data_IF_575090729049
#
_entry.id   IF_575090729049
#
_cell.length_a   1.000
_cell.length_b   1.000
_cell.length_c   1.000
_cell.angle_alpha   90.00
_cell.angle_beta   90.00
_cell.angle_gamma   90.00
#
_symmetry.space_group_name_H-M   'P 1'
#
loop_
_entity.id
_entity.type
_entity.pdbx_description
1 polymer ?
#
# COMPACT_ATOMS: atom_id res chain seq x y z
N UNK A 1 -68.65 -29.90 -14.08
CA UNK A 1 -69.37 -29.24 -14.66
C UNK A 1 -68.75 -28.60 -16.04
N UNK A 2 -67.71 -28.96 -16.56
CA UNK A 2 -68.12 -29.26 -17.97
C UNK A 2 -68.12 -28.02 -18.83
N UNK A 3 -66.85 -27.54 -19.71
CA UNK A 3 -66.29 -28.37 -20.75
C UNK A 3 -65.07 -27.70 -21.31
N UNK A 4 -64.07 -28.70 -21.73
CA UNK A 4 -63.51 -28.81 -23.60
C UNK A 4 -62.95 -27.55 -23.92
N UNK A 5 -61.94 -27.77 -23.84
CA UNK A 5 -60.38 -28.02 -25.15
C UNK A 5 -60.55 -27.25 -26.45
N UNK A 6 -59.91 -27.56 -27.37
CA UNK A 6 -59.73 -26.08 -27.64
C UNK A 6 -59.08 -25.95 -29.21
N UNK A 7 -58.95 -24.95 -30.13
CA UNK A 7 -58.08 -25.06 -31.40
C UNK A 7 -57.52 -23.81 -31.55
N UNK A 8 -56.40 -24.61 -32.20
CA UNK A 8 -55.11 -23.76 -33.08
C UNK A 8 -55.27 -23.15 -34.36
N UNK A 9 -54.78 -21.83 -34.47
CA UNK A 9 -53.90 -21.83 -36.13
C UNK A 9 -52.78 -20.50 -35.70
N UNK A 10 -51.47 -20.63 -36.44
CA UNK A 10 -50.93 -20.08 -36.96
C UNK A 10 -51.39 -19.37 -37.74
N UNK A 11 -50.69 -18.17 -37.80
CA UNK A 11 -50.04 -17.58 -39.21
C UNK A 11 -49.90 -15.89 -38.97
N UNK A 12 -48.26 -15.67 -40.13
CA UNK A 12 -47.58 -14.84 -40.18
C UNK A 12 -47.69 -13.67 -40.50
N UNK A 13 -47.31 -12.56 -40.15
CA UNK A 13 -46.08 -11.37 -41.07
C UNK A 13 -47.14 -10.13 -41.24
N UNK A 14 -46.37 -9.14 -40.70
CA UNK A 14 -46.22 -7.93 -41.65
C UNK A 14 -45.81 -6.98 -40.07
N UNK A 15 -44.64 -6.72 -40.27
CA UNK A 15 -43.93 -5.63 -40.61
C UNK A 15 -44.33 -4.29 -40.82
N UNK A 16 -43.61 -3.17 -40.19
CA UNK A 16 -43.56 -2.06 -40.34
C UNK A 16 -44.18 -1.05 -39.74
N UNK A 17 -43.52 -0.38 -38.77
CA UNK A 17 -43.78 1.06 -37.88
C UNK A 17 -43.71 2.46 -39.10
N UNK A 18 -44.40 3.66 -37.94
CA UNK A 18 -44.10 4.00 -37.31
C UNK A 18 -45.13 4.99 -36.24
N UNK A 19 -44.09 5.79 -35.48
CA UNK A 19 -44.43 6.80 -34.39
C UNK A 19 -45.14 7.13 -33.51
N UNK A 20 -44.92 7.21 -32.19
CA UNK A 20 -44.91 8.51 -31.56
C UNK A 20 -45.94 8.87 -30.08
N UNK A 21 -45.19 8.93 -29.06
CA UNK A 21 -46.06 9.88 -27.81
C UNK A 21 -47.01 8.85 -27.37
N UNK A 22 -46.08 8.70 -25.83
CA UNK A 22 -46.62 8.86 -24.24
C UNK A 22 -46.01 8.21 -23.30
N UNK A 23 -44.98 9.02 -22.12
CA UNK A 23 -44.86 8.50 -20.47
C UNK A 23 -44.31 9.84 -20.66
N UNK A 24 -44.27 10.28 -19.79
CA UNK A 24 -43.22 10.95 -18.35
C UNK A 24 -44.07 10.62 -17.27
N UNK A 25 -43.53 10.51 -16.03
CA UNK A 25 -42.50 9.96 -15.31
C UNK A 25 -42.43 9.13 -14.43
N UNK A 26 -42.02 7.53 -13.82
CA UNK A 26 -41.77 7.40 -12.48
C UNK A 26 -40.21 7.89 -12.30
N UNK A 27 -40.22 8.19 -10.92
CA UNK A 27 -39.31 8.69 -9.96
C UNK A 27 -37.96 7.58 -10.04
N UNK A 28 -36.74 8.21 -10.12
CA UNK A 28 -35.75 6.96 -9.74
C UNK A 28 -35.12 7.28 -8.17
N UNK A 29 -35.24 6.31 -7.72
CA UNK A 29 -34.28 6.00 -6.30
C UNK A 29 -32.79 5.84 -6.61
N UNK A 30 -31.97 6.19 -5.82
CA UNK A 30 -30.93 5.94 -6.53
C UNK A 30 -29.87 4.75 -6.38
N UNK A 31 -29.19 4.10 -7.61
CA UNK A 31 -28.79 3.12 -7.74
C UNK A 31 -27.01 3.72 -6.95
N UNK A 32 -26.70 3.00 -6.35
CA UNK A 32 -25.24 2.49 -5.50
C UNK A 32 -24.64 1.97 -7.00
N UNK A 33 -23.77 2.67 -7.61
CA UNK A 33 -22.77 1.77 -8.22
C UNK A 33 -21.61 1.17 -7.88
N UNK A 34 -21.31 -0.06 -7.13
CA UNK A 34 -20.34 -0.71 -6.63
C UNK A 34 -19.82 -1.19 -7.28
N UNK A 35 -18.57 -0.63 -8.49
CA UNK A 35 -18.08 -1.35 -9.44
C UNK A 35 -17.16 -2.50 -9.00
N UNK A 36 -17.31 -3.73 -8.63
CA UNK A 36 -16.65 -4.72 -8.12
C UNK A 36 -15.72 -4.78 -8.81
N UNK A 37 -13.88 -4.59 -8.39
CA UNK A 37 -13.09 -5.25 -9.05
C UNK A 37 -12.56 -6.88 -8.40
N UNK A 38 -12.37 -7.85 -9.05
CA UNK A 38 -11.46 -9.04 -8.67
C UNK A 38 -10.53 -8.64 -7.60
N UNK A 39 -11.21 -9.18 -6.52
CA UNK A 39 -10.28 -8.98 -5.16
C UNK A 39 -8.30 -9.88 -5.09
N UNK A 40 -8.46 -10.81 -6.28
CA UNK A 40 -6.65 -11.20 -6.44
C UNK A 40 -5.97 -10.10 -7.08
N UNK A 41 -6.26 -9.01 -7.78
CA UNK A 41 -5.39 -7.86 -8.10
C UNK A 41 -4.56 -7.53 -6.88
N UNK A 42 -5.19 -6.98 -5.88
CA UNK A 42 -5.08 -6.21 -4.55
C UNK A 42 -3.76 -6.98 -3.96
N UNK A 43 -3.83 -8.38 -3.61
CA UNK A 43 -2.56 -9.02 -3.16
C UNK A 43 -1.90 -9.42 -3.77
N UNK A 44 -1.44 -9.55 -5.05
CA UNK A 44 -0.83 -9.61 -5.98
C UNK A 44 -0.60 -7.93 -6.19
N UNK A 45 -0.99 -7.22 -6.23
CA UNK A 45 0.05 -5.76 -5.99
C UNK A 45 0.67 -5.62 -5.20
N UNK A 46 0.37 -6.04 -3.62
CA UNK A 46 1.30 -5.74 -2.66
C UNK A 46 2.32 -6.41 -2.78
N UNK A 47 1.87 -8.10 -3.07
CA UNK A 47 2.92 -8.84 -2.87
C UNK A 47 3.89 -8.62 -3.95
N UNK A 48 3.08 -8.36 -5.25
CA UNK A 48 4.58 -7.86 -6.35
C UNK A 48 4.94 -6.89 -6.81
N UNK A 49 4.84 -5.56 -5.94
CA UNK A 49 5.27 -4.16 -5.42
C UNK A 49 6.32 -4.47 -4.37
N UNK A 50 6.60 -5.25 -3.40
CA UNK A 50 7.13 -5.81 -2.45
C UNK A 50 8.08 -6.52 -3.44
N UNK A 51 7.93 -7.72 -4.00
CA UNK A 51 9.13 -8.41 -5.04
C UNK A 51 9.82 -7.94 -5.92
N UNK A 52 9.26 -6.45 -6.76
CA UNK A 52 9.43 -5.80 -7.46
C UNK A 52 10.70 -4.71 -6.98
N UNK A 53 10.40 -4.10 -6.09
CA UNK A 53 10.96 -3.75 -4.81
C UNK A 53 12.74 -4.40 -5.13
N UNK A 54 12.36 -5.45 -4.10
CA UNK A 54 13.53 -6.71 -4.02
C UNK A 54 14.29 -6.89 -5.38
N UNK A 55 13.66 -7.12 -5.91
CA UNK A 55 14.41 -7.61 -7.30
C UNK A 55 15.06 -6.30 -7.96
N UNK A 56 14.47 -4.92 -7.79
CA UNK A 56 15.15 -4.13 -8.36
C UNK A 56 16.18 -3.52 -7.43
N UNK A 57 16.22 -3.91 -6.62
CA UNK A 57 17.44 -3.80 -5.34
C UNK A 57 18.41 -4.63 -5.59
N UNK A 58 17.95 -6.10 -5.71
CA UNK A 58 19.43 -6.74 -6.26
C UNK A 58 19.98 -6.50 -7.66
N UNK A 59 19.14 -6.14 -8.79
CA UNK A 59 19.40 -5.64 -9.78
C UNK A 59 20.88 -4.72 -10.09
N UNK A 60 20.32 -3.43 -8.91
CA UNK A 60 21.33 -2.25 -8.65
C UNK A 60 22.51 -2.63 -7.58
N UNK A 61 22.52 -3.73 -7.01
CA UNK A 61 23.31 -4.07 -6.47
C UNK A 61 24.26 -5.19 -7.35
N UNK A 62 24.03 -5.78 -8.15
CA UNK A 62 25.01 -6.33 -9.51
C UNK A 62 25.58 -5.51 -10.08
N UNK A 63 25.51 -4.35 -10.50
CA UNK A 63 26.45 -3.42 -11.32
C UNK A 63 27.02 -2.33 -10.24
N UNK A 64 27.39 -2.80 -9.14
CA UNK A 64 28.08 -1.40 -8.38
C UNK A 64 28.96 -2.63 -7.89
N UNK A 65 29.48 -3.77 -7.58
CA UNK A 65 30.28 -4.74 -7.39
C UNK A 65 31.27 -5.23 -8.36
N UNK A 66 31.86 -4.66 -9.12
CA UNK A 66 32.86 -5.02 -10.22
C UNK A 66 34.15 -3.96 -9.74
N UNK A 67 33.94 -2.66 -8.85
CA UNK A 67 35.13 -2.27 -8.76
C UNK A 67 35.26 -1.77 -6.84
N UNK A 68 35.70 -3.44 -6.36
CA UNK A 68 36.65 -2.78 -4.75
C UNK A 68 36.89 -4.30 -4.55
N UNK A 69 37.39 -4.92 -4.57
CA UNK A 69 38.25 -6.03 -3.96
C UNK A 69 39.74 -5.79 -4.38
N UNK A 70 40.40 -5.40 -3.46
CA UNK A 70 41.90 -5.62 -3.03
C UNK A 70 42.41 -4.29 -1.82
N UNK A 71 41.80 -5.22 -0.30
CA UNK A 71 43.07 -4.86 0.09
C UNK A 71 42.49 -5.72 1.76
N UNK A 72 43.43 -6.49 2.19
CA UNK A 72 42.58 -7.27 3.38
C UNK A 72 43.34 -6.32 4.53
N UNK A 73 43.29 -6.34 5.83
CA UNK A 73 43.40 -5.65 6.92
C UNK A 73 42.66 -5.74 8.40
N UNK A 74 42.26 -7.09 9.07
CA UNK A 74 41.49 -6.71 9.96
C UNK A 74 41.57 -6.10 11.29
N UNK A 75 41.30 -5.45 12.14
CA UNK A 75 41.37 -5.12 13.51
C UNK A 75 39.54 -4.97 14.14
N UNK A 76 39.59 -5.65 15.18
CA UNK A 76 38.54 -5.98 16.25
C UNK A 76 38.71 -4.42 17.39
N UNK A 77 37.42 -4.83 17.61
CA UNK A 77 36.78 -4.45 18.66
C UNK A 77 36.43 -2.50 18.68
N UNK A 78 34.80 -2.46 18.79
CA UNK A 78 34.60 -0.82 19.48
C UNK A 78 33.32 -0.41 18.30
N UNK A 79 32.10 -0.62 18.86
CA UNK A 79 30.92 -0.13 18.43
C UNK A 79 31.58 1.46 19.19
N UNK A 80 31.80 2.36 18.33
CA UNK A 80 31.16 3.89 18.30
C UNK A 80 30.33 3.96 17.17
N UNK A 81 29.04 4.44 17.91
CA UNK A 81 28.07 5.02 16.70
C UNK A 81 28.77 6.21 15.82
N UNK A 82 28.85 5.58 14.23
CA UNK A 82 29.23 6.97 13.64
C UNK A 82 28.37 8.18 13.95
N UNK A 83 29.43 9.28 14.25
CA UNK A 83 28.80 10.41 14.61
C UNK A 83 28.24 11.09 13.23
N UNK A 84 27.26 11.59 13.72
CA UNK A 84 25.89 12.34 12.61
C UNK A 84 26.80 13.50 12.17
N UNK A 85 27.41 13.28 10.91
CA UNK A 85 28.80 14.19 10.45
C UNK A 85 27.74 14.46 9.27
N UNK A 86 27.63 15.98 9.13
CA UNK A 86 26.61 16.34 8.06
C UNK A 86 27.60 16.05 6.59
N UNK A 87 26.54 15.96 5.69
CA UNK A 87 27.30 15.40 4.36
C UNK A 87 27.69 16.12 3.82
N UNK A 88 28.84 16.58 2.91
CA UNK A 88 29.78 17.17 2.40
C UNK A 88 28.41 17.74 1.28
N UNK A 89 28.53 19.22 1.38
CA UNK A 89 27.79 20.25 0.62
C UNK A 89 27.06 20.05 -0.73
N UNK A 90 28.33 19.34 -1.60
CA UNK A 90 28.03 18.61 -3.13
C UNK A 90 27.26 17.29 -2.86
N UNK A 91 27.20 16.47 -2.18
CA UNK A 91 26.01 15.52 -1.76
C UNK A 91 24.58 16.11 -1.25
N UNK A 92 25.30 17.10 -0.50
CA UNK A 92 23.33 17.44 -0.19
C UNK A 92 22.99 18.04 -1.42
N UNK A 93 23.56 18.90 -2.46
CA UNK A 93 23.30 19.06 -3.79
C UNK A 93 21.81 18.42 -4.41
N UNK A 94 23.26 17.14 -4.74
CA UNK A 94 22.78 16.00 -5.24
C UNK A 94 21.26 15.28 -5.02
N UNK A 95 21.35 15.63 -3.57
CA UNK A 95 19.90 14.57 -3.32
C UNK A 95 18.68 15.28 -3.19
N UNK A 96 18.82 16.96 -2.85
CA UNK A 96 17.82 17.44 -3.49
C UNK A 96 17.08 17.99 -4.98
N UNK A 97 18.21 17.64 -5.18
CA UNK A 97 17.78 17.87 -6.82
C UNK A 97 16.81 16.37 -7.44
N UNK A 98 17.51 15.55 -6.98
CA UNK A 98 16.79 14.60 -7.05
C UNK A 98 15.81 14.48 -6.60
N UNK A 99 15.04 15.05 -5.13
CA UNK A 99 13.73 15.26 -5.14
C UNK A 99 13.46 16.05 -5.50
N UNK A 100 13.62 17.25 -5.98
CA UNK A 100 12.66 18.42 -6.73
C UNK A 100 12.51 17.83 -8.79
N UNK A 101 13.52 16.99 -9.48
CA UNK A 101 12.74 16.64 -10.67
C UNK A 101 11.32 15.19 -9.92
N UNK A 102 11.73 14.42 -9.03
CA UNK A 102 10.87 13.54 -8.38
C UNK A 102 9.51 14.56 -8.66
N UNK A 103 9.40 15.77 -7.73
CA UNK A 103 8.57 16.68 -7.87
C UNK A 103 7.72 17.02 -8.99
N UNK A 104 8.61 17.53 -9.63
CA UNK A 104 8.45 17.71 -11.42
C UNK A 104 7.68 17.41 -12.02
N UNK A 105 8.62 15.50 -12.14
CA UNK A 105 7.68 14.17 -12.72
C UNK A 105 6.33 13.83 -12.88
N UNK A 106 5.98 14.11 -11.17
CA UNK A 106 5.02 13.65 -10.44
C UNK A 106 3.81 14.70 -10.84
N UNK A 107 3.80 15.89 -10.35
CA UNK A 107 3.35 17.15 -10.82
C UNK A 107 3.15 17.34 -12.47
N UNK A 108 3.83 16.76 -13.58
CA UNK A 108 3.64 16.92 -14.78
C UNK A 108 2.95 15.65 -15.67
N UNK A 109 2.29 14.63 -14.62
CA UNK A 109 1.57 13.44 -15.03
C UNK A 109 0.75 13.73 -14.76
N UNK A 110 -0.37 14.18 -15.59
CA UNK A 110 -1.85 14.55 -15.66
C UNK A 110 -3.04 13.58 -14.92
N UNK A 111 -2.40 11.89 -15.86
CA UNK A 111 -3.20 11.23 -15.21
C UNK A 111 -2.82 10.89 -13.87
N UNK A 112 -1.97 11.18 -13.73
CA UNK A 112 -1.73 10.33 -11.65
C UNK A 112 -2.78 10.98 -10.96
N UNK A 113 -3.33 10.47 -9.97
CA UNK A 113 -4.45 10.48 -8.83
C UNK A 113 -3.92 9.93 -7.91
N UNK A 114 -2.63 9.78 -7.02
CA UNK A 114 -2.04 9.85 -6.29
C UNK A 114 -2.31 10.30 -5.44
N UNK A 115 -2.39 10.29 -3.73
CA UNK A 115 -2.38 11.00 -2.69
C UNK A 115 -0.85 11.32 -2.43
N UNK A 116 -0.07 11.12 -2.65
CA UNK A 116 1.28 11.48 -3.03
C UNK A 116 1.38 13.18 -4.43
N UNK A 117 1.17 12.47 -4.76
CA UNK A 117 0.46 13.91 -6.23
C UNK A 117 -0.58 15.08 -5.29
N UNK A 118 -1.27 14.83 -4.98
CA UNK A 118 -2.37 15.58 -4.29
C UNK A 118 -1.69 16.15 -2.69
N UNK A 119 -0.80 15.91 -2.58
CA UNK A 119 -0.45 16.46 -0.92
C UNK A 119 0.82 16.36 -0.64
N UNK A 120 1.87 16.13 -1.53
CA UNK A 120 3.48 16.64 -2.12
C UNK A 120 2.86 18.26 -2.80
N UNK A 121 2.50 18.99 -2.72
CA UNK A 121 2.80 20.53 -2.90
C UNK A 121 3.87 20.97 -2.50
N UNK A 122 4.18 22.28 -2.97
CA UNK A 122 5.79 23.06 -3.43
C UNK A 122 6.06 23.64 -1.35
N UNK A 123 5.01 23.65 -0.66
CA UNK A 123 4.99 24.12 0.15
C UNK A 123 5.84 22.82 1.35
N UNK A 124 4.97 21.99 0.65
CA UNK A 124 5.30 20.41 1.63
C UNK A 124 6.71 20.09 1.20
N UNK A 125 6.93 20.21 0.08
CA UNK A 125 8.03 19.75 -0.79
C UNK A 125 9.77 20.53 -0.05
N UNK A 126 9.12 22.09 0.41
CA UNK A 126 10.32 23.25 0.70
C UNK A 126 10.61 22.65 2.07
N UNK A 127 9.59 22.03 3.00
CA UNK A 127 9.57 21.89 4.57
C UNK A 127 10.33 20.64 4.66
N UNK A 128 10.19 19.52 3.62
CA UNK A 128 10.42 18.02 3.79
C UNK A 128 12.36 17.87 3.20
N UNK A 129 12.13 18.97 2.15
CA UNK A 129 13.57 18.41 1.24
C UNK A 129 14.89 18.41 1.67
N UNK A 130 15.23 19.03 2.42
CA UNK A 130 16.50 19.34 3.38
C UNK A 130 16.86 18.27 4.56
N UNK A 131 15.52 17.77 5.18
CA UNK A 131 15.36 16.28 6.09
C UNK A 131 15.79 15.31 6.31
N UNK A 132 16.68 15.07 7.00
CA UNK A 132 16.57 13.03 7.14
C UNK A 132 16.42 12.83 8.31
N UNK A 133 15.89 11.24 8.58
CA UNK A 133 15.89 10.47 9.61
C UNK A 133 16.98 10.67 10.29
N UNK A 134 17.48 9.95 11.48
CA UNK A 134 18.28 9.08 12.24
C UNK A 134 19.23 8.11 11.37
N UNK A 135 18.67 7.12 10.88
CA UNK A 135 18.94 6.02 10.39
C UNK A 135 18.72 6.81 8.55
N UNK A 136 19.21 7.71 8.09
CA UNK A 136 19.41 8.85 7.03
C UNK A 136 18.45 8.52 6.09
N UNK A 137 17.38 8.28 6.17
CA UNK A 137 16.27 7.98 5.20
C UNK A 137 15.73 9.44 4.65
N UNK A 138 15.81 9.85 3.22
CA UNK A 138 15.25 11.03 2.70
C UNK A 138 13.79 11.09 2.48
N UNK A 139 13.66 12.17 1.98
CA UNK A 139 12.12 12.26 1.43
C UNK A 139 11.77 11.54 -0.07
N UNK A 140 13.11 11.58 -0.53
CA UNK A 140 13.21 10.96 -1.65
C UNK A 140 12.75 9.32 -1.41
N UNK A 141 13.36 8.68 -0.62
CA UNK A 141 13.00 7.55 -0.26
C UNK A 141 11.76 7.07 0.23
N UNK A 142 10.93 8.05 1.09
CA UNK A 142 9.48 7.85 0.90
C UNK A 142 8.55 8.22 -0.17
N UNK A 143 8.83 8.70 -0.98
CA UNK A 143 8.37 8.69 -2.34
C UNK A 143 8.47 7.86 -3.87
N UNK A 144 9.97 7.47 -3.57
CA UNK A 144 9.94 6.84 -4.93
C UNK A 144 9.14 6.12 -5.66
N UNK A 145 8.73 5.53 -4.94
CA UNK A 145 7.52 3.87 -5.48
C UNK A 145 6.82 5.19 -6.20
N UNK A 146 5.80 6.00 -5.81
CA UNK A 146 4.43 6.26 -6.24
C UNK A 146 5.13 7.79 -7.26
N UNK A 147 6.78 7.92 -7.46
CA UNK A 147 7.32 8.78 -8.45
C UNK A 147 7.34 7.58 -10.03
N UNK A 148 8.03 6.52 -9.43
CA UNK A 148 8.11 5.50 -10.31
C UNK A 148 6.68 4.87 -11.00
N UNK A 149 6.01 4.78 -10.14
CA UNK A 149 4.50 4.41 -10.10
C UNK A 149 3.77 4.79 -10.07
N UNK A 150 2.68 5.59 -11.51
CA UNK A 150 2.51 6.63 -11.64
C UNK A 150 1.05 6.57 -11.24
N UNK A 151 0.67 5.19 -11.53
CA UNK A 151 -0.78 4.66 -11.04
C UNK A 151 -1.07 4.17 -9.73
N UNK A 152 0.25 4.20 -8.84
CA UNK A 152 -0.16 4.13 -7.50
C UNK A 152 -1.47 5.08 -7.29
N UNK A 153 -2.20 4.25 -5.88
CA UNK A 153 -3.33 5.01 -5.46
C UNK A 153 -2.63 5.92 -3.95
N UNK A 154 -2.18 5.58 -3.23
CA UNK A 154 -1.21 6.59 -2.64
C UNK A 154 -0.04 6.90 -2.53
N UNK A 155 1.08 5.99 -3.11
CA UNK A 155 2.27 6.58 -3.41
C UNK A 155 3.25 6.53 -2.33
N UNK A 156 3.33 6.59 -0.96
CA UNK A 156 4.19 6.61 0.17
C UNK A 156 4.73 5.78 0.92
N UNK A 157 5.84 5.37 1.29
CA UNK A 157 6.04 4.74 2.03
C UNK A 157 7.19 5.14 3.49
N UNK A 158 6.97 4.75 4.93
CA UNK A 158 7.94 5.55 5.41
C UNK A 158 9.15 4.36 5.18
N UNK A 159 10.36 4.85 5.08
CA UNK A 159 11.44 3.70 5.67
C UNK A 159 11.72 3.78 6.82
N UNK A 160 11.45 4.09 7.81
CA UNK A 160 11.80 3.82 9.48
C UNK A 160 10.06 4.30 10.03
N UNK A 161 10.36 4.08 11.27
CA UNK A 161 9.22 4.73 12.34
C UNK A 161 9.53 6.58 12.82
N UNK A 162 10.63 7.15 12.25
CA UNK A 162 11.04 8.22 12.56
C UNK A 162 10.25 9.03 11.87
N UNK A 163 10.29 8.69 10.14
CA UNK A 163 10.21 9.27 8.43
C UNK A 163 8.34 9.50 9.33
N UNK A 164 7.94 9.15 9.58
CA UNK A 164 6.31 9.32 10.06
C UNK A 164 6.61 11.02 10.83
N UNK A 165 7.19 11.06 11.84
CA UNK A 165 7.27 12.43 12.54
C UNK A 165 8.22 13.35 11.79
N UNK A 166 9.49 13.08 11.02
CA UNK A 166 10.73 13.71 10.32
C UNK A 166 9.30 14.70 9.18
N UNK A 167 8.92 13.71 8.49
CA UNK A 167 8.07 14.04 7.14
C UNK A 167 6.77 14.50 7.40
N UNK A 168 6.30 14.71 8.66
CA UNK A 168 4.91 15.11 9.10
C UNK A 168 4.00 15.79 8.09
N UNK A 169 4.70 16.99 7.32
CA UNK A 169 3.83 17.84 6.39
C UNK A 169 3.66 17.08 5.41
N UNK A 170 3.77 16.06 4.96
CA UNK A 170 3.13 14.88 3.88
C UNK A 170 1.96 14.02 4.42
N UNK A 171 3.10 13.03 5.60
CA UNK A 171 2.70 11.76 6.14
C UNK A 171 0.81 12.12 6.75
N UNK A 172 0.43 13.13 7.55
CA UNK A 172 -0.29 13.55 8.01
C UNK A 172 -1.29 14.03 7.36
N UNK A 173 -1.13 14.73 6.41
CA UNK A 173 -2.10 14.81 4.92
C UNK A 173 -2.44 13.68 4.28
N UNK A 174 -1.79 12.47 4.20
CA UNK A 174 -2.03 11.79 3.40
C UNK A 174 -2.82 10.64 4.10
N UNK A 175 -2.58 10.36 5.58
CA UNK A 175 -3.09 9.86 6.92
C UNK A 175 -4.64 10.48 6.51
N UNK A 176 -4.42 11.60 6.68
CA UNK A 176 -5.99 12.26 6.88
C UNK A 176 -7.03 11.93 5.48
N UNK A 177 -6.27 12.34 4.43
CA UNK A 177 -7.09 12.05 3.16
C UNK A 177 -7.44 10.65 3.45
N UNK A 178 -6.19 9.37 3.61
CA UNK A 178 -6.91 8.32 3.09
C UNK A 178 -7.79 7.59 4.57
N UNK A 179 -7.34 7.80 5.72
CA UNK A 179 -8.58 7.22 6.95
C UNK A 179 -9.22 8.22 7.29
N UNK A 180 -9.78 9.19 6.65
CA UNK A 180 -10.66 10.91 7.73
C UNK A 180 -9.61 10.90 9.08
N UNK A 181 -8.20 10.64 9.49
CA UNK A 181 -7.63 10.52 10.81
C UNK A 181 -7.18 12.28 10.81
N UNK A 182 -7.26 12.91 11.93
CA UNK A 182 -6.88 14.11 12.03
C UNK A 182 -5.09 13.86 12.58
N UNK A 183 -4.12 14.90 12.52
CA UNK A 183 -2.68 14.96 13.07
C UNK A 183 -2.93 14.87 15.08
N UNK A 184 -3.79 15.30 15.05
CA UNK A 184 -4.18 15.45 16.45
C UNK A 184 -4.85 14.09 17.47
N UNK A 185 -5.09 13.11 16.14
CA UNK A 185 -5.78 12.46 16.94
C UNK A 185 -4.79 11.24 17.43
N UNK A 186 -5.55 10.17 18.30
CA UNK A 186 -5.01 9.27 18.56
C UNK A 186 -5.50 7.94 18.37
N UNK A 187 -4.74 6.81 17.82
CA UNK A 187 -5.38 5.33 17.22
C UNK A 187 -6.18 4.89 18.78
N UNK A 188 -7.09 4.25 18.77
CA UNK A 188 -7.84 3.60 20.08
C UNK A 188 -6.59 2.78 20.58
N UNK A 189 -6.75 2.68 22.04
CA UNK A 189 -5.81 1.25 22.45
C UNK A 189 -6.24 -0.08 21.89
N UNK A 190 -5.05 -1.16 21.52
CA UNK A 190 -4.91 -2.17 20.84
C UNK A 190 -6.40 -3.08 21.56
N UNK A 191 -7.14 -3.69 20.69
CA UNK A 191 -7.63 -4.66 21.29
C UNK A 191 -7.85 -5.40 20.31
N UNK A 192 -7.71 -6.95 20.13
CA UNK A 192 -7.47 -8.02 19.53
C UNK A 192 -8.84 -8.81 19.14
N UNK A 193 -10.01 -8.66 20.54
CA UNK A 193 -11.49 -8.71 20.02
C UNK A 193 -11.43 -9.84 21.40
N UNK A 194 -10.69 -10.69 22.05
CA UNK A 194 -10.81 -11.65 23.33
C UNK A 194 -12.10 -11.97 23.82
N UNK A 195 -12.72 -12.70 23.47
CA UNK A 195 -13.53 -13.50 23.69
C UNK A 195 -15.26 -13.08 23.36
N UNK A 196 -14.70 -12.33 22.07
CA UNK A 196 -15.54 -11.20 21.15
C UNK A 196 -16.55 -11.94 19.59
N UNK A 197 -15.79 -13.06 19.68
CA UNK A 197 -16.02 -14.14 18.61
C UNK A 197 -17.55 -13.89 18.40
N UNK A 198 -18.27 -14.20 19.57
CA UNK A 198 -20.07 -14.45 19.27
C UNK A 198 -20.56 -13.30 18.84
N UNK A 199 -20.08 -12.11 18.69
CA UNK A 199 -20.85 -10.77 18.21
C UNK A 199 -20.85 -11.15 16.98
N UNK A 200 -20.02 -11.71 16.28
CA UNK A 200 -20.32 -11.76 14.38
C UNK A 200 -20.65 -13.24 14.13
N UNK A 201 -22.08 -12.95 14.08
CA UNK A 201 -22.80 -14.35 13.36
C UNK A 201 -22.38 -14.33 12.28
N UNK A 202 -22.73 -16.09 11.49
CA UNK A 202 -22.03 -16.54 10.64
C UNK A 202 -22.52 -15.80 9.18
N UNK A 203 -21.84 -15.39 8.39
CA UNK A 203 -22.21 -14.42 7.71
C UNK A 203 -22.96 -14.83 6.14
N UNK A 204 -22.78 -16.62 6.56
CA UNK A 204 -22.85 -17.11 4.99
C UNK A 204 -23.81 -18.91 6.09
N UNK A 205 -24.87 -18.33 6.05
CA UNK A 205 -25.92 -19.45 7.26
C UNK A 205 -26.06 -20.53 5.98
N UNK A 206 -26.39 -20.32 4.98
CA UNK A 206 -27.15 -21.57 3.90
C UNK A 206 -25.49 -22.21 3.45
N UNK A 207 -24.35 -21.74 3.89
CA UNK A 207 -23.10 -22.20 2.53
C UNK A 207 -23.49 -22.26 1.36
N UNK A 208 -24.05 -20.89 0.57
CA UNK A 208 -23.92 -20.96 -0.99
C UNK A 208 -23.08 -19.99 -1.21
N UNK A 209 -22.02 -19.57 -0.80
CA UNK A 209 -20.71 -18.99 -1.37
C UNK A 209 -19.73 -19.71 -0.73
N UNK A 210 -18.62 -20.25 -2.11
CA UNK A 210 -17.56 -20.97 -1.96
C UNK A 210 -16.61 -20.18 -1.94
N UNK A 211 -16.16 -19.21 -1.09
CA UNK A 211 -14.80 -18.00 -1.11
C UNK A 211 -14.68 -18.45 0.32
N UNK A 212 -13.09 -18.23 0.13
CA UNK A 212 -12.39 -18.18 1.37
C UNK A 212 -12.70 -16.73 2.26
N UNK A 213 -12.64 -16.94 3.29
CA UNK A 213 -12.65 -15.67 4.32
C UNK A 213 -11.39 -15.62 4.86
N UNK A 214 -10.70 -14.10 4.77
CA UNK A 214 -9.44 -14.25 5.79
C UNK A 214 -9.44 -13.01 6.52
N UNK A 215 -8.99 -13.22 7.75
CA UNK A 215 -8.73 -12.08 8.35
C UNK A 215 -6.82 -11.99 8.49
N UNK A 216 -6.44 -10.85 8.11
CA UNK A 216 -4.89 -10.51 7.99
C UNK A 216 -4.66 -9.01 8.81
N UNK A 217 -3.80 -9.60 9.80
CA UNK A 217 -2.92 -8.19 10.45
C UNK A 217 -1.42 -8.32 10.32
N UNK A 218 -0.55 -6.90 9.84
CA UNK A 218 0.63 -6.81 9.82
C UNK A 218 1.43 -6.24 11.15
N UNK A 219 2.05 -7.13 11.68
CA UNK A 219 3.02 -6.58 12.98
C UNK A 219 4.23 -6.11 12.57
N UNK A 220 4.77 -5.51 13.03
CA UNK A 220 6.54 -5.01 12.99
C UNK A 220 7.27 -5.43 14.41
N UNK A 221 8.47 -6.12 14.38
CA UNK A 221 8.98 -6.35 15.24
C UNK A 221 9.59 -5.03 16.33
N UNK A 222 9.84 -4.92 16.82
CA UNK A 222 10.24 -3.21 17.93
C UNK A 222 11.83 -3.74 17.60
N UNK A 223 12.44 -2.34 17.10
CA UNK A 223 14.06 -3.00 16.97
C UNK A 223 14.19 -2.67 15.36
N UNK A 224 13.67 -2.58 14.86
CA UNK A 224 14.29 -3.00 13.11
C UNK A 224 13.87 -1.72 12.56
N UNK A 225 14.37 -1.22 11.22
CA UNK A 225 13.75 -0.60 10.26
C UNK A 225 12.53 -1.26 9.60
N UNK A 226 12.02 -0.32 8.60
CA UNK A 226 11.09 -0.69 7.72
C UNK A 226 12.00 -1.40 6.15
N UNK A 227 11.21 -2.32 5.76
CA UNK A 227 11.93 -2.64 4.25
C UNK A 227 12.58 -1.70 3.31
N UNK A 228 12.62 -0.67 3.50
CA UNK A 228 13.43 -0.19 2.48
C UNK A 228 15.11 0.43 3.55
N UNK A 229 14.93 0.19 4.26
CA UNK A 229 16.36 0.23 5.40
C UNK A 229 17.22 -1.20 5.89
N UNK A 230 15.63 -2.20 5.82
CA UNK A 230 16.44 -3.54 6.29
C UNK A 230 17.98 -4.09 5.57
N UNK A 231 18.41 -4.49 6.28
CA UNK A 231 19.33 -5.63 6.03
C UNK A 231 19.52 -7.18 5.59
N UNK A 232 20.19 -7.54 4.75
CA UNK A 232 19.77 -9.14 5.00
C UNK A 232 20.42 -9.93 6.45
N UNK A 233 20.97 -9.15 6.94
CA UNK A 233 21.32 -10.01 8.47
C UNK A 233 19.91 -9.34 9.49
N UNK A 234 19.08 -8.49 9.43
CA UNK A 234 18.21 -8.26 9.83
C UNK A 234 17.01 -9.16 9.41
N UNK A 235 16.65 -9.27 8.08
CA UNK A 235 16.27 -10.57 7.56
C UNK A 235 15.98 -11.85 8.05
N UNK A 236 17.44 -12.25 7.91
CA UNK A 236 17.52 -13.91 8.87
C UNK A 236 16.98 -13.33 10.72
N UNK A 237 17.86 -12.79 10.98
CA UNK A 237 17.34 -12.30 12.52
C UNK A 237 15.86 -12.61 12.33
N UNK A 238 15.18 -11.84 11.86
CA UNK A 238 13.52 -11.90 12.26
C UNK A 238 13.22 -13.16 11.66
N UNK A 239 13.58 -13.90 10.43
CA UNK A 239 12.79 -14.98 10.40
C UNK A 239 12.90 -16.02 11.43
N UNK A 240 14.08 -16.33 11.63
CA UNK A 240 14.78 -17.08 12.61
C UNK A 240 13.82 -16.99 14.28
N UNK A 241 13.16 -15.39 14.42
CA UNK A 241 12.78 -15.17 15.70
C UNK A 241 11.45 -15.49 15.22
N UNK A 242 10.57 -15.68 13.92
CA UNK A 242 9.21 -16.08 13.92
C UNK A 242 9.16 -17.26 13.98
N UNK A 243 10.36 -17.83 13.24
CA UNK A 243 9.96 -19.37 13.02
C UNK A 243 10.02 -19.61 14.55
N UNK A 244 10.90 -19.54 15.26
CA UNK A 244 10.83 -19.97 16.76
C UNK A 244 9.89 -19.75 17.10
N UNK A 245 9.14 -18.54 17.56
CA UNK A 245 7.60 -18.37 17.56
C UNK A 245 6.19 -18.88 17.29
N UNK A 246 6.62 -19.62 15.82
CA UNK A 246 5.24 -20.66 15.33
C UNK A 246 5.60 -21.92 15.63
N UNK A 247 6.91 -22.29 15.50
CA UNK A 247 7.27 -23.92 16.23
C UNK A 247 6.60 -23.73 18.05
N UNK A 248 6.12 -23.34 19.09
CA UNK A 248 5.50 -23.11 19.83
C UNK A 248 4.26 -22.92 19.88
N UNK A 249 3.79 -23.27 18.82
CA UNK A 249 2.20 -23.60 18.53
C UNK A 249 1.74 -24.96 18.63
N UNK A 250 0.78 -25.72 19.50
CA UNK A 250 0.56 -26.58 19.49
C UNK A 250 -0.89 -26.79 18.00
N UNK A 251 -0.83 -28.12 17.37
CA UNK A 251 -2.12 -27.99 16.42
C UNK A 251 -3.51 -27.70 17.05
N UNK A 252 -3.91 -27.68 18.03
CA UNK A 252 -5.23 -27.93 18.78
C UNK A 252 -4.94 -26.00 18.60
N UNK A 253 -4.36 -24.93 18.82
CA UNK A 253 -4.60 -23.62 18.75
C UNK A 253 -4.62 -23.20 17.43
N UNK A 254 -4.58 -23.85 16.62
CA UNK A 254 -4.73 -23.85 14.87
C UNK A 254 -6.16 -24.06 14.38
N UNK A 255 -6.94 -25.04 15.16
CA UNK A 255 -8.87 -25.24 14.63
C UNK A 255 -9.34 -24.24 15.30
#
# INVERSE_FOLDING_TARGET
>A
LSEILPSLTSSLSSSSSPSSSLFSPLHPSPIHSLTFLPREWFFLSFLQSQYLNMASILRLNSHRLYTAVLALGGHSGGYSSPLSHPLPLHQRSLSQTKIENAYKKLQGAEKCKSLLKKNLTKDVLDKCKGKKTKLGATLYDCISSGVENLDAGVGVHAPDAEAYRTFAPLFDKIIQDYHGFAPNEKQPPTDLGEGKTKEFPPLDPEEKVRDGRGLTMTSLDTGYPFNPLLKQDDYLAMEKKVKAAFDGFVEKDLK
#
